data_IF_029654690772
#
_entry.id   IF_029654690772
#
_cell.length_a   1.000
_cell.length_b   1.000
_cell.length_c   1.000
_cell.angle_alpha   90.00
_cell.angle_beta   90.00
_cell.angle_gamma   90.00
#
_symmetry.space_group_name_H-M   'P 1'
#
loop_
_entity.id
_entity.type
_entity.pdbx_description
1 polymer ?
#
# COMPACT_ATOMS: atom_id res chain seq x y z
N UNK A 1 -6.03 10.04 13.57
CA UNK A 1 -6.49 8.90 13.59
C UNK A 1 -5.23 7.99 14.27
N UNK A 2 -5.28 7.72 15.31
CA UNK A 2 -3.83 6.92 15.90
C UNK A 2 -4.29 5.46 15.82
N UNK A 3 -2.93 4.58 16.11
CA UNK A 3 -2.99 3.06 16.03
C UNK A 3 -4.08 2.62 17.18
N UNK A 4 -4.52 2.91 18.18
CA UNK A 4 -5.69 2.26 18.66
C UNK A 4 -7.32 2.88 18.05
N UNK A 5 -7.39 3.39 17.31
CA UNK A 5 -8.57 4.12 16.54
C UNK A 5 -8.74 2.45 15.54
N UNK A 6 -7.32 2.06 14.96
CA UNK A 6 -7.37 1.05 14.25
C UNK A 6 -7.33 -0.06 14.27
N UNK A 7 -6.73 -0.53 15.52
CA UNK A 7 -7.08 -1.44 16.76
C UNK A 7 -8.43 -2.79 16.86
N UNK A 8 -9.29 -1.02 17.17
CA UNK A 8 -10.26 -1.57 17.74
C UNK A 8 -11.29 -1.65 16.21
N UNK A 9 -11.12 -0.96 15.51
CA UNK A 9 -11.53 -1.14 13.69
C UNK A 9 -11.19 -2.40 13.73
N UNK A 10 -9.78 -3.41 13.45
CA UNK A 10 -9.91 -4.50 13.04
C UNK A 10 -9.81 -6.06 14.33
N UNK A 11 -10.33 -5.37 15.76
CA UNK A 11 -10.33 -6.42 16.26
C UNK A 11 -12.16 -7.26 16.23
N UNK A 12 -12.11 -7.80 15.26
CA UNK A 12 -13.16 -8.45 15.00
C UNK A 12 -12.63 -9.58 13.82
N UNK A 13 -13.30 -11.32 14.03
CA UNK A 13 -12.96 -12.27 14.09
C UNK A 13 -12.86 -12.51 12.63
N UNK A 14 -13.78 -11.51 11.52
CA UNK A 14 -13.77 -11.23 10.39
C UNK A 14 -12.51 -10.70 9.49
N UNK A 15 -12.28 -10.82 8.47
CA UNK A 15 -11.97 -9.67 7.62
C UNK A 15 -12.33 -8.42 7.19
N UNK A 16 -11.76 -7.19 7.75
CA UNK A 16 -12.77 -6.10 7.47
C UNK A 16 -12.62 -5.65 5.85
N UNK A 17 -11.64 -5.92 5.33
CA UNK A 17 -11.53 -5.84 3.64
C UNK A 17 -11.15 -7.54 3.24
N UNK A 18 -11.13 -7.03 1.95
CA UNK A 18 -11.04 -8.45 0.81
C UNK A 18 -9.57 -9.06 1.43
N UNK A 19 -9.26 -10.59 0.99
CA UNK A 19 -7.86 -10.20 1.23
C UNK A 19 -7.71 -10.78 -0.08
N UNK A 20 -8.02 -10.91 -1.04
CA UNK A 20 -7.58 -10.50 -2.54
C UNK A 20 -6.84 -9.21 -2.96
N UNK A 21 -5.73 -9.29 -3.53
CA UNK A 21 -4.70 -8.25 -3.84
C UNK A 21 -5.44 -6.88 -4.40
N UNK A 22 -4.74 -5.98 -4.09
CA UNK A 22 -5.15 -4.80 -5.19
C UNK A 22 -5.15 -4.90 -6.48
N UNK A 23 -6.26 -5.10 -7.05
CA UNK A 23 -6.73 -4.76 -8.76
C UNK A 23 -5.03 -3.89 -9.30
N UNK A 24 -4.67 -2.58 -9.00
CA UNK A 24 -3.57 -1.96 -9.40
C UNK A 24 -1.93 -2.60 -8.93
N UNK A 25 -2.23 -2.88 -7.48
CA UNK A 25 -1.01 -4.00 -7.34
C UNK A 25 -0.79 -4.92 -8.02
N UNK A 26 -1.35 -5.55 -8.36
CA UNK A 26 -1.58 -6.47 -9.34
C UNK A 26 -0.56 -6.43 -10.76
N UNK A 27 -1.72 -5.20 -11.53
CA UNK A 27 -1.52 -4.90 -13.16
C UNK A 27 -0.16 -4.16 -12.80
N UNK A 28 0.33 -3.56 -11.80
CA UNK A 28 1.77 -2.89 -12.48
C UNK A 28 2.73 -3.79 -11.65
N UNK A 29 2.87 -4.41 -10.65
CA UNK A 29 3.91 -5.12 -9.76
C UNK A 29 3.95 -6.55 -10.51
N UNK A 30 2.87 -7.34 -11.35
CA UNK A 30 2.98 -8.52 -12.07
C UNK A 30 3.78 -8.80 -13.47
N UNK A 31 4.43 -7.23 -13.82
CA UNK A 31 4.89 -7.05 -14.56
C UNK A 31 6.36 -6.98 -14.65
N UNK A 32 6.68 -6.46 -13.28
CA UNK A 32 7.69 -6.32 -12.46
C UNK A 32 8.31 -7.44 -11.74
N UNK A 33 7.44 -8.49 -11.26
CA UNK A 33 7.75 -9.69 -10.77
C UNK A 33 8.84 -10.91 -11.79
N UNK A 34 7.52 -10.88 -12.57
CA UNK A 34 8.00 -11.69 -14.18
C UNK A 34 9.55 -11.52 -14.53
N UNK A 35 10.26 -9.81 -14.19
CA UNK A 35 11.87 -10.09 -14.37
C UNK A 35 12.45 -10.73 -13.70
N UNK A 36 12.16 -11.40 -12.38
CA UNK A 36 12.93 -12.13 -11.66
C UNK A 36 12.29 -13.08 -10.71
N UNK A 37 12.92 -14.40 -10.52
CA UNK A 37 12.09 -15.12 -9.97
C UNK A 37 11.97 -14.88 -8.25
N UNK A 38 12.86 -14.41 -7.46
CA UNK A 38 12.98 -13.93 -6.14
C UNK A 38 12.92 -12.53 -5.95
N UNK A 39 12.25 -11.89 -4.70
CA UNK A 39 12.80 -10.41 -4.53
C UNK A 39 12.02 -10.49 -3.41
N UNK A 40 12.46 -9.01 -2.69
CA UNK A 40 11.84 -8.24 -1.55
C UNK A 40 10.76 -7.31 -1.52
N UNK A 41 10.06 -7.36 -1.07
CA UNK A 41 8.51 -6.20 -1.05
C UNK A 41 8.44 -5.78 0.22
N UNK A 42 8.26 -4.34 0.56
CA UNK A 42 7.52 -3.83 1.60
C UNK A 42 5.81 -3.60 1.27
N UNK A 43 4.90 -3.71 1.95
CA UNK A 43 3.28 -3.44 1.80
C UNK A 43 3.61 -2.54 3.17
N UNK A 44 3.31 -0.92 2.88
CA UNK A 44 3.73 0.15 3.51
C UNK A 44 1.92 0.21 4.37
N UNK A 45 1.71 0.18 5.83
CA UNK A 45 -0.12 0.39 6.01
C UNK A 45 -0.79 -0.65 5.68
N UNK A 46 -0.36 -2.07 5.52
CA UNK A 46 -0.32 -2.81 4.50
C UNK A 46 -1.79 -3.25 5.49
N UNK A 47 -2.45 -3.34 6.66
CA UNK A 47 -3.59 -4.02 7.02
C UNK A 47 -3.35 -5.31 7.65
N UNK A 48 -4.25 -5.76 6.84
CA UNK A 48 -4.59 -7.05 7.28
C UNK A 48 -3.88 -8.17 5.95
N UNK A 49 -2.44 -7.43 5.31
CA UNK A 49 -1.70 -8.12 4.51
C UNK A 49 -1.80 -8.67 3.47
N UNK A 50 -2.90 -8.14 2.73
CA UNK A 50 -3.72 -8.70 1.56
C UNK A 50 -2.54 -8.89 0.08
N UNK A 51 -1.62 -7.27 0.01
CA UNK A 51 -0.69 -7.47 -1.06
C UNK A 51 0.45 -7.98 -0.34
N UNK A 52 0.78 -8.04 0.25
CA UNK A 52 2.03 -8.44 0.86
C UNK A 52 2.16 -10.04 0.48
N UNK A 53 0.82 -10.63 1.08
CA UNK A 53 0.91 -12.56 1.63
C UNK A 53 0.57 -12.36 -0.40
N UNK A 54 0.32 -11.66 -1.73
CA UNK A 54 0.01 -11.96 -2.61
C UNK A 54 1.22 -11.88 -3.64
N UNK A 55 2.69 -11.05 -2.81
CA UNK A 55 3.69 -11.01 -3.31
C UNK A 55 4.69 -12.87 -2.81
N UNK A 56 4.46 -12.63 -1.46
CA UNK A 56 4.28 -13.85 -1.17
C UNK A 56 4.06 -15.68 -1.72
N UNK A 57 2.77 -15.26 -2.09
CA UNK A 57 2.31 -16.64 -3.19
C UNK A 57 3.12 -16.31 -4.76
N UNK A 58 3.66 -15.62 -5.21
CA UNK A 58 4.66 -15.18 -5.93
C UNK A 58 6.17 -15.34 -5.68
N UNK A 59 6.47 -16.31 -4.57
CA UNK A 59 7.69 -16.79 -4.01
C UNK A 59 8.73 -15.48 -3.71
N UNK A 60 7.97 -14.52 -3.39
CA UNK A 60 8.61 -12.98 -2.75
C UNK A 60 8.82 -13.21 -1.32
N UNK A 61 9.96 -12.90 -0.56
CA UNK A 61 9.65 -12.27 0.49
C UNK A 61 9.17 -11.10 0.85
N UNK A 62 7.75 -10.89 1.85
CA UNK A 62 6.95 -9.73 1.79
C UNK A 62 7.67 -9.34 3.43
N UNK A 63 7.45 -7.75 3.51
CA UNK A 63 7.29 -7.39 5.13
C UNK A 63 5.65 -6.41 4.86
N UNK A 64 5.02 -6.70 5.73
CA UNK A 64 3.57 -6.18 6.11
C UNK A 64 3.97 -5.24 7.29
N UNK A 65 3.92 -4.04 7.21
CA UNK A 65 4.55 -3.13 8.25
C UNK A 65 2.58 -2.11 8.45
N UNK A 66 2.60 -2.31 9.83
CA UNK A 66 1.50 -1.43 10.12
C UNK A 66 1.47 -1.18 11.45
N UNK A 67 0.74 -0.47 12.17
CA UNK A 67 1.25 0.62 13.71
C UNK A 67 -0.43 -0.70 14.34
N UNK A 68 -1.58 -0.95 13.61
CA UNK A 68 -2.15 -2.11 14.11
C UNK A 68 -1.54 -3.34 14.61
N UNK A 69 -1.52 -3.88 15.75
CA UNK A 69 -1.54 -5.12 16.00
C UNK A 69 -2.36 -6.19 15.65
N UNK A 70 -3.19 -5.44 15.72
CA UNK A 70 -4.76 -6.85 15.43
C UNK A 70 -4.18 -6.87 13.50
N UNK A 71 -4.44 -5.83 13.08
CA UNK A 71 -4.60 -5.70 11.28
C UNK A 71 -3.00 -6.98 11.22
N UNK A 72 -1.74 -7.03 11.94
CA UNK A 72 -0.87 -7.37 11.78
C UNK A 72 -0.97 -9.25 11.93
N UNK A 73 -1.86 -9.51 13.21
CA UNK A 73 -2.19 -10.86 13.66
C UNK A 73 -3.04 -11.47 12.55
N UNK A 74 -4.09 -10.50 11.91
CA UNK A 74 -4.66 -11.25 10.91
C UNK A 74 -3.71 -11.52 9.75
N UNK A 75 -3.03 -10.56 9.31
CA UNK A 75 -2.05 -10.46 8.37
C UNK A 75 -1.04 -11.75 8.34
N UNK A 76 -0.36 -12.54 9.68
CA UNK A 76 -0.12 -13.69 9.59
C UNK A 76 -0.63 -14.37 9.64
N UNK A 77 -2.02 -14.78 10.36
CA UNK A 77 -2.90 -15.47 9.99
C UNK A 77 -3.09 -16.43 8.51
N UNK A 78 -3.40 -14.90 7.78
CA UNK A 78 -3.74 -15.11 6.48
C UNK A 78 -2.54 -16.12 5.75
N UNK A 79 -1.12 -15.18 5.93
CA UNK A 79 0.01 -16.01 5.75
C UNK A 79 0.01 -17.43 6.01
N UNK A 80 -0.15 -17.58 7.02
CA UNK A 80 -0.81 -19.17 7.54
C UNK A 80 -1.40 -20.48 6.75
N UNK A 81 -2.24 -19.80 6.30
CA UNK A 81 -3.89 -19.95 5.56
C UNK A 81 -3.42 -20.20 4.15
N UNK A 82 -2.64 -19.11 3.39
CA UNK A 82 -2.13 -19.74 2.32
C UNK A 82 -1.17 -20.24 1.81
N UNK A 83 0.06 -20.86 2.99
CA UNK A 83 0.92 -21.79 2.82
C UNK A 83 2.20 -20.57 2.66
N UNK A 84 2.34 -19.61 2.91
CA UNK A 84 3.17 -18.32 2.86
C UNK A 84 3.72 -17.89 3.55
N UNK A 85 3.71 -18.61 5.07
CA UNK A 85 4.09 -18.14 6.96
C UNK A 85 5.89 -17.86 6.41
N UNK A 86 6.32 -18.71 5.89
CA UNK A 86 7.90 -18.94 5.85
C UNK A 86 8.44 -17.71 5.02
N UNK A 87 7.73 -16.88 4.12
CA UNK A 87 7.89 -15.67 3.02
C UNK A 87 7.24 -14.45 3.83
N UNK A 88 6.48 -14.56 4.61
CA UNK A 88 6.16 -13.24 5.52
C UNK A 88 5.95 -12.49 6.28
N UNK A 89 6.36 -11.71 6.86
CA UNK A 89 6.75 -10.84 8.11
C UNK A 89 5.82 -9.54 8.10
N UNK A 90 5.62 -9.52 9.55
CA UNK A 90 4.72 -8.52 10.25
C UNK A 90 5.62 -7.26 11.10
N UNK A 91 5.46 -6.44 11.24
CA UNK A 91 6.51 -5.90 11.99
C UNK A 91 5.16 -4.08 12.07
N UNK A 92 5.28 -4.12 13.39
CA UNK A 92 4.47 -2.89 13.85
C UNK A 92 5.26 -1.96 13.78
N UNK A 93 5.20 -0.86 13.53
CA UNK A 93 5.25 0.73 13.08
C UNK A 93 4.77 1.54 12.84
N UNK A 94 4.88 2.98 12.67
CA UNK A 94 4.59 3.99 11.67
C UNK A 94 5.00 4.17 10.90
N UNK A 95 4.24 4.39 9.77
CA UNK A 95 4.53 4.33 8.31
C UNK A 95 5.57 5.75 8.20
N UNK A 96 5.28 6.90 9.15
CA UNK A 96 6.08 7.97 8.77
C UNK A 96 7.91 8.05 9.44
N UNK A 97 8.23 6.72 9.60
CA UNK A 97 9.53 6.58 10.34
C UNK A 97 9.61 4.94 10.66
N UNK A 98 10.60 4.34 9.82
CA UNK A 98 10.73 2.90 10.10
C UNK A 98 11.68 2.20 9.50
N UNK A 99 12.41 1.16 9.81
CA UNK A 99 13.33 0.62 8.78
C UNK A 99 12.90 -1.13 8.83
N UNK A 100 13.14 -1.31 7.75
CA UNK A 100 12.49 -2.74 7.31
C UNK A 100 13.68 -3.46 7.53
N UNK A 101 13.81 -5.17 8.13
CA UNK A 101 14.38 -5.79 8.66
C UNK A 101 14.12 -6.88 6.86
N UNK A 102 13.92 -6.40 5.92
CA UNK A 102 14.23 -6.75 5.04
C UNK A 102 15.33 -5.78 3.88
N UNK A 103 15.17 -4.83 4.14
CA UNK A 103 15.94 -3.61 3.54
C UNK A 103 17.24 -4.31 3.11
N UNK A 104 17.58 -3.99 2.13
CA UNK A 104 17.02 -3.09 0.50
C UNK A 104 16.60 -4.18 0.29
N UNK A 105 15.05 -3.71 -0.04
CA UNK A 105 13.41 -3.73 -1.00
C UNK A 105 14.14 -3.57 -2.49
N UNK A 106 13.08 -5.20 -3.12
CA UNK A 106 12.43 -4.46 -4.52
C UNK A 106 11.93 -3.46 -5.09
N UNK A 107 10.83 -3.95 -4.26
CA UNK A 107 9.74 -3.55 -4.55
C UNK A 107 9.70 -2.47 -3.25
N UNK A 108 8.48 -1.32 -3.08
CA UNK A 108 7.34 -0.97 -2.09
C UNK A 108 5.81 -0.70 -2.35
N UNK A 109 5.26 -0.94 -1.41
CA UNK A 109 4.04 -1.03 -1.71
C UNK A 109 3.24 0.40 -0.83
N UNK A 110 2.51 0.87 -0.92
CA UNK A 110 1.67 2.23 -0.10
C UNK A 110 0.38 1.86 -0.63
N UNK A 111 -0.67 1.26 -0.07
CA UNK A 111 -2.32 1.59 -1.07
C UNK A 111 -3.17 1.79 0.54
N UNK A 112 -3.71 3.26 -0.03
CA UNK A 112 -4.89 3.19 0.98
C UNK A 112 -4.28 4.30 2.15
N UNK A 113 -3.14 4.29 2.27
CA UNK A 113 -2.35 5.00 3.17
C UNK A 113 -3.32 6.45 3.34
N UNK A 114 -4.40 6.84 3.87
CA UNK A 114 -5.39 7.69 3.52
C UNK A 114 -4.70 9.22 4.96
N UNK A 115 -3.61 9.96 4.99
CA UNK A 115 -3.27 11.16 5.50
C UNK A 115 -2.94 11.88 5.03
N UNK A 116 -2.82 12.98 6.01
CA UNK A 116 -2.22 14.34 5.58
C UNK A 116 -1.59 14.53 4.66
N UNK A 117 -1.01 15.46 3.51
CA UNK A 117 -0.01 15.32 2.59
C UNK A 117 1.30 15.64 3.20
N UNK A 118 1.31 16.02 4.61
CA UNK A 118 2.92 15.64 5.23
C UNK A 118 2.76 14.86 5.49
N UNK A 119 2.65 14.34 6.51
CA UNK A 119 2.55 12.34 6.57
C UNK A 119 2.59 11.41 5.07
N UNK A 120 1.77 11.58 4.54
CA UNK A 120 2.21 10.98 3.19
C UNK A 120 3.65 11.44 2.70
N UNK A 121 4.38 12.23 2.53
CA UNK A 121 5.19 12.86 1.98
C UNK A 121 6.28 12.01 3.04
N UNK A 122 6.43 11.94 4.42
CA UNK A 122 7.42 11.49 5.18
C UNK A 122 7.34 10.13 5.00
N UNK A 123 5.96 9.48 4.58
CA UNK A 123 6.05 7.75 4.90
C UNK A 123 6.75 7.69 3.22
N UNK A 124 6.25 8.44 2.18
CA UNK A 124 6.87 7.98 1.12
C UNK A 124 8.30 7.98 0.93
N UNK A 125 9.01 8.91 1.71
CA UNK A 125 10.16 9.46 1.80
C UNK A 125 11.00 7.74 2.62
N UNK A 126 10.45 7.66 3.61
CA UNK A 126 10.68 6.46 4.50
C UNK A 126 10.27 5.35 3.68
N UNK A 127 10.08 5.01 2.82
CA UNK A 127 9.45 3.96 1.82
C UNK A 127 10.83 3.87 0.95
N UNK A 128 10.94 5.43 0.18
CA UNK A 128 11.67 5.15 -1.04
C UNK A 128 13.50 4.52 -0.21
N UNK A 129 13.70 5.45 1.01
CA UNK A 129 14.92 4.95 1.46
C UNK A 129 14.88 3.12 1.82
N UNK A 130 14.00 2.51 1.98
CA UNK A 130 13.86 1.14 1.95
C UNK A 130 14.35 0.68 0.62
N UNK A 131 13.50 1.09 -0.32
CA UNK A 131 14.08 0.79 -1.40
C UNK A 131 15.83 0.35 -2.43
N UNK A 132 16.02 -0.10 -3.24
CA UNK A 132 16.75 -0.27 -3.70
C UNK A 132 17.20 0.79 -4.80
N UNK A 133 17.99 0.98 -4.82
CA UNK A 133 18.21 1.73 -6.33
C UNK A 133 18.05 1.00 -7.80
N UNK A 134 17.72 1.43 -8.36
CA UNK A 134 16.73 0.91 -9.64
C UNK A 134 15.33 0.49 -9.29
N UNK A 135 14.96 0.21 -8.09
CA UNK A 135 13.90 -0.50 -7.46
C UNK A 135 12.60 0.38 -7.74
N UNK A 136 11.49 -0.15 -7.71
CA UNK A 136 10.11 0.48 -7.58
C UNK A 136 9.19 0.77 -6.54
N UNK A 137 8.13 2.33 -6.78
CA UNK A 137 7.85 2.31 -5.69
C UNK A 137 6.16 2.28 -6.12
N UNK A 138 5.52 1.57 -5.98
CA UNK A 138 3.93 1.72 -6.16
C UNK A 138 3.03 2.64 -5.04
N UNK A 139 2.48 3.55 -5.31
CA UNK A 139 1.27 3.96 -4.59
C UNK A 139 -0.13 4.28 -5.17
N UNK A 140 -1.16 3.48 -3.97
CA UNK A 140 -2.35 3.78 -4.76
C UNK A 140 -3.14 4.28 -3.42
N UNK A 141 -4.01 5.51 -4.06
CA UNK A 141 -5.17 6.26 -3.44
C UNK A 141 -6.41 6.71 -3.31
N UNK A 142 -7.74 6.63 -2.95
CA UNK A 142 -8.42 7.51 -3.41
C UNK A 142 -8.16 8.57 -3.79
N UNK A 143 -8.45 9.26 -5.06
CA UNK A 143 -7.94 10.34 -5.59
C UNK A 143 -8.72 12.05 -4.96
N UNK A 144 -8.10 12.70 -4.86
CA UNK A 144 -9.34 14.16 -4.56
C UNK A 144 -10.40 13.77 -5.11
N UNK A 145 -10.06 13.53 -6.18
CA UNK A 145 -11.79 14.04 -7.74
C UNK A 145 -12.66 12.91 -7.20
N UNK A 146 -12.05 12.03 -6.51
CA UNK A 146 -13.29 10.62 -6.10
C UNK A 146 -14.12 11.82 -5.16
N UNK A 147 -14.04 12.43 -4.26
CA UNK A 147 -15.00 13.80 -3.44
C UNK A 147 -16.26 14.01 -4.50
N UNK A 148 -15.88 14.55 -5.76
CA UNK A 148 -17.29 14.60 -6.36
C UNK A 148 -17.85 13.75 -7.34
N UNK A 149 -16.94 13.39 -8.00
CA UNK A 149 -17.14 12.30 -8.81
C UNK A 149 -17.27 10.82 -8.89
N UNK A 150 -17.19 10.29 -7.47
CA UNK A 150 -17.00 8.90 -6.86
C UNK A 150 -17.81 8.65 -5.71
N UNK A 151 -17.34 7.22 -5.18
CA UNK A 151 -18.13 6.49 -4.11
C UNK A 151 -16.58 6.00 -3.25
N UNK A 152 -16.71 5.77 -2.16
CA UNK A 152 -15.85 5.55 -0.92
C UNK A 152 -14.61 5.98 -0.89
N UNK A 153 -14.20 5.50 -0.17
CA UNK A 153 -12.66 6.37 0.62
C UNK A 153 -13.46 7.76 1.83
N UNK A 154 -12.89 8.30 2.34
CA UNK A 154 -12.30 9.17 2.86
C UNK A 154 -13.63 10.55 2.33
N UNK A 155 -14.01 11.18 3.23
CA UNK A 155 -14.81 12.30 2.54
C UNK A 155 -13.62 13.59 3.25
N UNK A 156 -13.07 13.32 3.50
CA UNK A 156 -11.53 15.17 4.19
C UNK A 156 -10.84 14.98 3.30
N UNK A 157 -11.19 16.12 2.15
CA UNK A 157 -10.12 16.39 1.23
C UNK A 157 -8.35 16.58 1.65
N UNK A 158 -8.34 16.66 2.47
CA UNK A 158 -7.08 17.04 3.25
C UNK A 158 -6.17 15.75 3.44
N UNK A 159 -6.99 14.57 2.99
CA UNK A 159 -5.92 13.35 3.02
C UNK A 159 -6.67 12.70 1.92
N UNK A 160 -6.77 13.27 0.75
CA UNK A 160 -7.09 12.64 -0.68
C UNK A 160 -5.57 13.11 -1.38
N UNK A 161 -4.78 12.16 -1.85
CA UNK A 161 -4.03 12.71 -2.78
C UNK A 161 -4.27 13.01 -4.23
N UNK A 162 -3.40 14.07 -4.75
CA UNK A 162 -4.06 14.29 -6.58
C UNK A 162 -2.75 14.24 -7.00
N UNK A 163 -3.05 13.92 -8.32
CA UNK A 163 -1.98 13.58 -9.44
C UNK A 163 -0.85 15.03 -9.09
N UNK A 164 -1.27 16.23 -8.72
CA UNK A 164 -0.60 17.48 -8.46
C UNK A 164 0.33 17.75 -7.27
N UNK A 165 -0.44 17.08 -6.42
CA UNK A 165 0.02 16.65 -4.89
C UNK A 165 1.13 15.70 -5.03
N UNK A 166 1.24 14.86 -5.64
CA UNK A 166 1.93 13.77 -5.44
C UNK A 166 2.92 14.23 -6.32
N UNK A 167 3.01 15.09 -7.31
CA UNK A 167 4.39 15.59 -8.18
C UNK A 167 4.93 16.66 -7.75
N UNK A 168 4.29 17.27 -6.47
CA UNK A 168 5.24 18.34 -5.69
C UNK A 168 5.62 17.37 -5.16
N UNK A 169 5.28 15.81 -4.07
CA UNK A 169 5.68 15.35 -3.06
C UNK A 169 7.16 14.62 -3.49
N UNK A 170 7.07 13.72 -4.85
CA UNK A 170 8.02 13.18 -5.68
C UNK A 170 8.98 13.76 -6.17
N UNK A 171 8.68 15.40 -5.90
CA UNK A 171 9.78 16.50 -6.49
C UNK A 171 10.92 16.61 -5.92
N UNK A 172 11.24 16.21 -4.55
CA UNK A 172 11.82 16.60 -3.58
C UNK A 172 12.66 14.69 -3.37
N UNK A 173 12.02 13.84 -3.96
CA UNK A 173 12.39 12.80 -3.59
C UNK A 173 13.35 11.91 -4.90
N UNK A 174 14.22 11.09 -4.47
CA UNK A 174 15.49 10.55 -5.63
C UNK A 174 14.80 9.43 -6.28
N UNK A 175 13.99 9.93 -7.06
CA UNK A 175 12.82 8.79 -8.09
C UNK A 175 12.54 9.44 -9.38
N UNK A 176 12.38 8.25 -9.94
CA UNK A 176 11.78 8.59 -11.56
C UNK A 176 10.15 8.58 -11.57
N UNK A 177 9.26 9.12 -11.58
CA UNK A 177 7.95 9.16 -12.08
C UNK A 177 7.52 8.61 -13.88
N UNK A 178 7.41 6.66 -13.06
CA UNK A 178 7.16 6.17 -14.36
C UNK A 178 5.65 6.28 -14.86
N UNK A 179 4.98 6.22 -14.26
CA UNK A 179 3.24 6.41 -14.14
C UNK A 179 2.71 7.35 -13.19
N UNK A 180 2.12 8.42 -13.21
CA UNK A 180 1.19 9.24 -12.08
C UNK A 180 -0.17 9.63 -12.86
N UNK A 181 -1.13 9.04 -12.53
CA UNK A 181 -2.70 9.01 -12.96
C UNK A 181 -3.88 8.91 -12.05
N UNK A 182 -5.17 9.61 -12.61
CA UNK A 182 -5.83 8.86 -12.31
C UNK A 182 -6.28 7.88 -12.54
N UNK A 183 -7.39 6.96 -12.20
CA UNK A 183 -7.67 5.84 -12.78
C UNK A 183 -9.19 5.50 -12.60
N UNK A 184 -9.91 5.02 -13.36
CA UNK A 184 -11.49 4.57 -13.01
C UNK A 184 -11.24 3.55 -12.24
N UNK A 185 -12.18 3.18 -11.28
CA UNK A 185 -12.22 1.93 -10.33
C UNK A 185 -14.07 1.77 -9.59
N UNK A 186 -13.80 0.94 -9.32
CA UNK A 186 -15.26 0.36 -8.36
C UNK A 186 -15.23 0.28 -7.09
N UNK A 187 -16.25 0.47 -6.59
CA UNK A 187 -16.21 0.13 -4.91
C UNK A 187 -17.59 -0.44 -4.43
N UNK A 188 -17.57 -1.89 -4.12
CA UNK A 188 -18.76 -2.31 -3.94
C UNK A 188 -19.64 -1.28 -2.43
N UNK A 189 -21.10 -0.71 -2.98
CA UNK A 189 -21.72 -0.52 -1.39
C UNK A 189 -22.75 -1.22 -1.16
N UNK A 190 -23.99 -0.70 -0.72
CA UNK A 190 -25.08 -1.42 -0.06
C UNK A 190 -26.02 -1.12 -1.37
N UNK A 191 -25.77 -0.38 -1.93
CA UNK A 191 -26.69 -0.23 -2.99
C UNK A 191 -26.11 -0.46 -4.46
N UNK A 192 -25.17 -1.53 -4.57
CA UNK A 192 -24.11 -2.05 -5.41
C UNK A 192 -23.11 -1.90 -6.04
N UNK A 193 -22.10 -1.91 -7.19
CA UNK A 193 -21.26 -1.61 -7.49
C UNK A 193 -21.38 -0.15 -7.84
N UNK A 194 -20.34 1.05 -7.51
CA UNK A 194 -20.35 2.31 -7.93
C UNK A 194 -18.79 2.73 -8.64
N UNK A 195 -18.80 3.60 -9.14
CA UNK A 195 -17.91 4.36 -10.03
C UNK A 195 -17.30 5.15 -8.56
N UNK A 196 -15.47 4.76 -8.46
CA UNK A 196 -14.56 5.50 -8.05
C UNK A 196 -13.77 5.64 -9.25
N UNK A 197 -12.98 6.63 -8.29
CA UNK A 197 -11.25 7.59 -8.64
C UNK A 197 -10.46 7.15 -7.83
N UNK A 198 -9.34 6.45 -8.54
CA UNK A 198 -8.14 5.99 -7.89
C UNK A 198 -7.07 6.85 -8.24
N UNK A 199 -5.56 7.83 -7.78
CA UNK A 199 -4.62 8.03 -7.88
C UNK A 199 -3.60 6.66 -8.09
N UNK A 200 -3.02 6.69 -8.93
CA UNK A 200 -1.64 5.32 -9.13
C UNK A 200 -0.41 6.38 -9.16
N UNK A 201 0.66 5.83 -8.21
CA UNK A 201 1.72 6.10 -8.73
C UNK A 201 2.81 4.73 -8.66
N UNK A 202 3.46 5.00 -10.24
CA UNK A 202 4.98 4.01 -10.28
C UNK A 202 6.21 5.00 -10.41
N UNK A 203 7.12 4.68 -9.69
CA UNK A 203 8.11 5.42 -9.38
C UNK A 203 9.17 4.51 -9.65
N UNK A 204 10.40 4.78 -10.08
CA UNK A 204 11.53 4.23 -9.47
C UNK A 204 12.46 4.80 -9.09
N UNK A 205 12.88 4.11 -8.11
CA UNK A 205 14.06 4.82 -7.26
C UNK A 205 15.85 4.87 -8.18
N UNK A 206 16.47 6.35 -8.38
CA UNK A 206 17.54 6.75 -8.87
C UNK A 206 18.37 6.12 -8.06
#
# INVERSE_FOLDING_TARGET
>A
MDSSYWDAKFDTDDYIYTTVVNRFVKEYCEPLIAKQTQGKMIDLAGGEGRNAIWFSEQGWQSENIDWSKKALSKSLKLAEERGVADLHFAHIADATGFESVLTPVDIGVVAYLQVPQQDLADALDTLVDNVRPGGHILGVWHARENLADGYGGPRDEAVLPSVASLTEICADLPVEIEVLTNRDGQVQTKDGLKPSITVVLLARRL
#
